data_IF_618103812075
#
_entry.id   IF_618103812075
#
_cell.length_a   1.000
_cell.length_b   1.000
_cell.length_c   1.000
_cell.angle_alpha   90.00
_cell.angle_beta   90.00
_cell.angle_gamma   90.00
#
_symmetry.space_group_name_H-M   'P 1'
#
loop_
_entity.id
_entity.type
_entity.pdbx_description
1 polymer ?
#
# COMPACT_ATOMS: atom_id res chain seq x y z
N UNK A 1 9.12 9.73 -18.30
CA UNK A 1 7.88 9.64 -17.53
C UNK A 1 7.57 10.79 -17.65
N UNK A 2 6.97 11.46 -18.50
CA UNK A 2 6.26 13.12 -18.84
C UNK A 2 5.14 12.60 -17.23
N UNK A 3 5.48 14.12 -16.05
CA UNK A 3 4.99 13.78 -14.85
C UNK A 3 3.92 14.27 -15.56
N UNK A 4 2.80 13.85 -16.31
CA UNK A 4 1.04 15.01 -16.36
C UNK A 4 1.10 15.45 -15.18
N UNK A 5 0.97 16.66 -14.64
CA UNK A 5 0.85 17.60 -13.24
C UNK A 5 -0.28 17.16 -13.14
N UNK A 6 -0.53 16.06 -12.12
CA UNK A 6 -1.89 15.59 -11.82
C UNK A 6 -2.23 16.55 -11.01
N UNK A 7 -3.59 17.09 -11.31
CA UNK A 7 -4.51 18.25 -10.38
C UNK A 7 -5.01 17.75 -9.55
N UNK A 8 -4.44 17.71 -8.08
CA UNK A 8 -5.41 17.33 -6.82
C UNK A 8 -6.86 17.84 -7.32
N UNK A 9 -7.76 17.29 -6.53
CA UNK A 9 -9.07 17.69 -6.11
C UNK A 9 -9.09 18.79 -5.09
N UNK A 10 -10.76 19.56 -5.19
CA UNK A 10 -10.41 20.34 -3.73
C UNK A 10 -10.37 19.62 -2.22
N UNK A 11 -11.21 18.18 -2.62
CA UNK A 11 -11.11 17.23 -1.15
C UNK A 11 -9.75 17.69 -0.59
N UNK A 12 -9.03 16.45 -1.60
CA UNK A 12 -7.82 16.41 -0.99
C UNK A 12 -6.64 17.19 -0.59
N UNK A 13 -6.85 18.70 -1.60
CA UNK A 13 -5.94 19.86 -0.74
C UNK A 13 -6.38 19.87 0.61
N UNK A 14 -7.72 19.95 0.40
CA UNK A 14 -8.78 20.70 2.09
C UNK A 14 -8.32 19.67 3.00
N UNK A 15 -8.16 18.04 2.73
CA UNK A 15 -7.75 17.23 3.63
C UNK A 15 -6.44 17.49 4.12
N UNK A 16 -5.65 17.22 3.40
CA UNK A 16 -3.73 17.79 3.58
C UNK A 16 -3.62 18.86 4.02
N UNK A 17 -4.41 19.64 3.61
CA UNK A 17 -4.08 21.40 3.95
C UNK A 17 -4.68 21.33 6.01
N UNK A 18 -6.18 20.31 6.30
CA UNK A 18 -6.17 20.69 7.50
C UNK A 18 -5.25 19.74 8.35
N UNK A 19 -4.27 18.74 7.61
CA UNK A 19 -3.38 17.95 8.72
C UNK A 19 -2.25 18.68 8.77
N UNK A 20 -2.14 19.31 7.64
CA UNK A 20 -0.79 20.16 8.06
C UNK A 20 -0.95 21.56 8.77
N UNK A 21 -2.05 22.41 8.89
CA UNK A 21 -2.33 22.55 9.38
C UNK A 21 -2.12 22.80 11.36
N UNK A 22 -2.56 21.05 11.31
CA UNK A 22 -2.53 20.41 13.03
C UNK A 22 -1.21 20.20 12.94
N UNK A 23 -0.55 19.80 12.38
CA UNK A 23 1.11 19.34 12.56
C UNK A 23 2.09 20.76 12.98
N UNK A 24 1.15 22.04 12.28
CA UNK A 24 1.91 23.00 12.33
C UNK A 24 1.27 23.64 13.88
N UNK A 25 0.50 23.55 14.22
CA UNK A 25 -0.58 23.49 15.33
C UNK A 25 0.18 23.09 16.98
N UNK A 26 0.62 21.38 16.47
CA UNK A 26 1.38 20.72 17.72
C UNK A 26 2.95 20.70 17.61
N UNK A 27 3.16 21.19 16.35
CA UNK A 27 4.64 21.41 16.55
C UNK A 27 4.84 22.64 17.08
N UNK A 28 3.94 23.92 17.28
CA UNK A 28 4.03 25.10 17.86
C UNK A 28 3.56 24.77 19.63
N UNK A 29 2.59 23.96 20.24
CA UNK A 29 2.39 23.29 21.28
C UNK A 29 3.83 22.81 22.00
N UNK A 30 4.24 21.92 21.52
CA UNK A 30 5.40 21.33 21.76
C UNK A 30 6.61 22.17 22.19
N UNK A 31 6.51 23.21 21.13
CA UNK A 31 7.77 24.37 21.43
C UNK A 31 7.50 24.93 22.78
N UNK A 32 6.15 25.98 22.88
CA UNK A 32 5.69 26.09 24.10
C UNK A 32 6.13 24.91 25.28
N UNK A 33 5.73 23.51 25.54
CA UNK A 33 6.14 22.96 26.51
C UNK A 33 7.32 22.39 26.95
N UNK A 34 8.16 22.83 25.97
CA UNK A 34 9.61 22.98 26.21
C UNK A 34 9.66 24.00 27.26
N UNK A 35 9.41 25.46 28.10
CA UNK A 35 9.93 26.08 28.71
C UNK A 35 8.82 26.01 30.09
N UNK A 36 8.37 24.12 30.11
CA UNK A 36 7.02 24.49 31.30
C UNK A 36 7.59 23.09 31.76
N UNK A 37 7.45 22.71 33.49
CA UNK A 37 8.43 21.85 33.41
C UNK A 37 7.42 20.47 33.83
N UNK A 38 5.55 20.86 33.68
CA UNK A 38 4.85 19.37 33.80
C UNK A 38 4.21 19.23 32.46
N UNK A 39 4.86 18.99 31.34
CA UNK A 39 4.99 18.32 30.18
C UNK A 39 5.63 16.82 29.34
N UNK A 40 4.88 16.29 29.32
CA UNK A 40 5.31 14.89 28.45
C UNK A 40 6.42 14.97 27.43
N UNK A 41 7.25 15.30 27.05
CA UNK A 41 7.79 16.00 25.76
C UNK A 41 7.65 14.70 24.71
N UNK A 42 7.48 13.37 25.42
CA UNK A 42 7.87 12.04 24.78
C UNK A 42 6.52 11.60 24.05
N UNK A 43 5.23 12.01 24.67
CA UNK A 43 3.90 12.01 24.56
C UNK A 43 3.50 12.59 23.06
N UNK A 44 4.11 14.10 23.38
CA UNK A 44 3.92 14.76 21.70
C UNK A 44 4.72 14.85 20.40
N UNK A 45 5.96 14.30 20.50
CA UNK A 45 6.56 13.23 19.58
C UNK A 45 5.70 12.32 18.97
N UNK A 46 5.15 11.76 19.97
CA UNK A 46 4.28 10.30 19.44
C UNK A 46 2.94 10.62 18.73
N UNK A 47 2.65 11.33 19.26
CA UNK A 47 1.19 12.21 18.42
C UNK A 47 1.31 12.77 16.95
N UNK A 48 2.76 13.92 16.83
CA UNK A 48 3.44 14.55 15.74
C UNK A 48 3.06 13.18 14.78
N UNK A 49 4.33 12.02 15.23
CA UNK A 49 4.49 10.79 14.83
C UNK A 49 3.22 10.38 13.99
N UNK A 50 2.33 9.72 14.79
CA UNK A 50 0.57 9.73 14.46
C UNK A 50 0.14 10.61 13.22
N UNK A 51 -0.06 11.70 13.74
CA UNK A 51 -0.28 12.96 12.97
C UNK A 51 0.20 12.66 11.09
N UNK A 52 1.45 12.89 11.25
CA UNK A 52 2.40 12.15 9.94
C UNK A 52 2.03 11.34 8.86
N UNK A 53 1.99 10.02 9.85
CA UNK A 53 1.55 8.93 9.62
C UNK A 53 0.21 9.07 8.78
N UNK A 54 -0.86 9.59 9.24
CA UNK A 54 -1.91 9.46 9.09
C UNK A 54 -2.30 10.71 7.77
N UNK A 55 -1.59 11.68 7.90
CA UNK A 55 -1.29 12.36 6.37
C UNK A 55 -0.93 11.60 4.88
N UNK A 56 0.09 10.78 5.66
CA UNK A 56 0.77 9.99 4.35
C UNK A 56 -0.12 8.85 3.88
N UNK A 57 -0.74 8.40 4.94
CA UNK A 57 -1.73 7.44 4.14
C UNK A 57 -3.17 8.05 3.64
N UNK A 58 -3.25 8.65 3.58
CA UNK A 58 -4.57 9.76 3.32
C UNK A 58 -4.01 10.14 1.89
N UNK A 59 -3.10 10.94 1.83
CA UNK A 59 -2.32 11.06 0.17
C UNK A 59 -2.01 9.95 -0.54
N UNK A 60 -1.28 8.77 -0.05
CA UNK A 60 -1.22 7.99 -0.69
C UNK A 60 -2.30 6.97 -0.95
N UNK A 61 -3.50 7.16 -0.48
CA UNK A 61 -4.97 5.98 -0.69
C UNK A 61 -5.30 7.13 -1.72
N UNK A 62 -5.23 7.96 -2.16
CA UNK A 62 -5.71 9.07 -2.74
C UNK A 62 -4.56 8.51 -4.59
N UNK A 63 -3.70 8.82 -4.24
CA UNK A 63 -2.98 8.63 -5.69
C UNK A 63 -3.02 7.39 -5.77
N UNK A 64 -3.17 5.93 -5.29
CA UNK A 64 -3.41 4.55 -5.48
C UNK A 64 -4.93 4.61 -6.27
N UNK A 65 -5.60 5.25 -6.09
CA UNK A 65 -6.53 4.94 -7.31
C UNK A 65 -6.59 5.78 -8.48
N UNK A 66 -5.58 6.46 -8.35
CA UNK A 66 -5.22 7.67 -9.82
C UNK A 66 -4.58 6.69 -10.11
N UNK A 67 -3.30 5.98 -9.66
CA UNK A 67 -2.93 5.20 -10.58
C UNK A 67 -3.17 3.89 -11.29
N UNK A 68 -4.29 3.28 -10.30
CA UNK A 68 -4.87 2.06 -10.79
C UNK A 68 -5.95 2.35 -12.07
N UNK A 69 -6.93 3.71 -11.67
CA UNK A 69 -7.58 3.89 -13.01
C UNK A 69 -7.74 3.28 -14.45
N UNK A 70 -6.13 3.88 -14.72
CA UNK A 70 -6.26 3.25 -16.32
C UNK A 70 -5.99 1.47 -16.46
N UNK A 71 -5.55 1.07 -15.83
CA UNK A 71 -5.31 -0.30 -15.37
C UNK A 71 -5.80 -1.08 -15.09
N UNK A 72 -7.30 -0.77 -14.23
CA UNK A 72 -7.83 -1.62 -14.00
C UNK A 72 -9.54 -0.91 -12.87
N UNK A 73 -10.59 -1.48 -13.25
CA UNK A 73 -11.75 -0.84 -13.21
C UNK A 73 -12.58 -1.25 -11.74
N UNK A 74 -11.64 -2.90 -11.22
CA UNK A 74 -11.94 -3.37 -10.12
C UNK A 74 -10.91 -2.85 -8.34
N UNK A 75 -11.04 -1.91 -8.88
CA UNK A 75 -10.54 -0.99 -7.67
C UNK A 75 -11.52 -1.06 -6.34
N UNK A 76 -12.66 -1.50 -6.51
CA UNK A 76 -13.60 -1.52 -5.20
C UNK A 76 -13.27 -3.20 -4.68
N UNK A 77 -13.39 -3.91 -5.94
CA UNK A 77 -13.16 -5.62 -5.25
C UNK A 77 -11.72 -6.14 -4.96
N UNK A 78 -10.76 -5.08 -5.01
CA UNK A 78 -9.47 -4.88 -4.52
C UNK A 78 -9.47 -4.20 -3.46
N UNK A 79 -10.41 -3.27 -2.88
CA UNK A 79 -10.35 -2.56 -1.78
C UNK A 79 -10.92 -3.42 -0.75
N UNK A 80 -12.17 -4.03 -1.38
CA UNK A 80 -12.78 -4.51 -0.22
C UNK A 80 -11.61 -6.33 0.33
N UNK A 81 -10.83 -6.73 -0.81
CA UNK A 81 -10.33 -7.73 -0.48
C UNK A 81 -9.44 -7.40 0.36
N UNK A 82 -8.51 -6.52 0.17
CA UNK A 82 -6.99 -5.89 1.05
C UNK A 82 -7.69 -5.80 2.18
N UNK A 83 -8.39 -5.09 2.75
CA UNK A 83 -9.22 -4.71 4.06
C UNK A 83 -9.73 -5.93 4.71
N UNK A 84 -10.90 -6.95 4.42
CA UNK A 84 -10.85 -8.03 5.01
C UNK A 84 -9.32 -8.77 4.78
N UNK A 85 -8.59 -8.65 4.47
CA UNK A 85 -7.22 -9.56 4.50
C UNK A 85 -6.66 -8.88 5.29
N UNK A 86 -6.39 -7.74 5.71
CA UNK A 86 -6.12 -6.71 7.11
C UNK A 86 -6.84 -6.79 7.84
N UNK A 87 -7.75 -7.26 8.08
CA UNK A 87 -8.92 -7.56 9.50
C UNK A 87 -8.16 -8.10 9.66
N UNK A 88 -8.04 -10.07 9.07
CA UNK A 88 -7.69 -10.88 9.20
C UNK A 88 -6.02 -11.47 9.71
N UNK A 89 -5.47 -10.34 9.45
CA UNK A 89 -4.02 -10.10 9.36
C UNK A 89 -3.38 -11.10 8.26
N UNK A 90 -4.29 -11.53 7.17
CA UNK A 90 -3.97 -12.51 6.36
C UNK A 90 -3.14 -12.10 5.06
N UNK A 91 -1.86 -12.71 5.17
CA UNK A 91 -0.70 -11.41 4.25
C UNK A 91 -0.86 -12.08 2.52
N UNK A 92 -0.58 -10.50 2.07
CA UNK A 92 -1.02 -10.52 0.92
C UNK A 92 -0.50 -10.17 -0.36
N UNK A 93 0.29 -10.25 -1.66
CA UNK A 93 0.80 -9.68 -2.24
C UNK A 93 0.35 -9.15 -3.89
N UNK A 94 -0.34 -8.76 -4.36
CA UNK A 94 -0.99 -8.47 -5.49
C UNK A 94 -0.02 -7.61 -6.30
N UNK A 95 0.23 -8.12 -7.59
CA UNK A 95 0.90 -7.40 -9.08
C UNK A 95 0.39 -6.40 -9.54
N UNK A 96 -0.46 -5.22 -9.82
CA UNK A 96 -1.43 -5.04 -10.82
C UNK A 96 -0.78 -4.43 -11.96
N UNK A 97 -0.20 -5.12 -12.80
CA UNK A 97 0.64 -5.14 -14.42
C UNK A 97 0.21 -3.76 -14.64
N UNK A 98 1.40 -2.68 -15.37
CA UNK A 98 0.73 -1.77 -16.01
C UNK A 98 0.93 -1.18 -17.41
N UNK A 99 2.17 -0.55 -17.93
CA UNK A 99 2.37 -0.25 -19.38
C UNK A 99 3.46 -1.41 -19.67
N UNK A 100 4.22 -1.50 -18.22
CA UNK A 100 5.47 -3.05 -19.13
C UNK A 100 5.18 -4.57 -18.79
N UNK A 101 4.93 -5.01 -19.40
CA UNK A 101 5.02 -6.46 -19.38
C UNK A 101 6.00 -7.35 -18.32
N UNK A 102 4.94 -7.80 -17.26
CA UNK A 102 5.80 -7.97 -16.05
C UNK A 102 6.02 -9.88 -16.35
N UNK A 103 6.16 -10.23 -17.25
CA UNK A 103 6.25 -11.96 -17.78
C UNK A 103 7.78 -12.42 -17.02
N UNK A 104 8.58 -11.36 -17.65
CA UNK A 104 10.38 -11.82 -17.74
C UNK A 104 10.89 -11.27 -16.43
N UNK A 105 9.85 -11.06 -15.12
CA UNK A 105 10.46 -10.28 -14.05
C UNK A 105 9.72 -11.44 -12.84
N UNK A 106 8.68 -11.87 -13.73
CA UNK A 106 8.39 -13.00 -12.33
C UNK A 106 8.38 -14.43 -12.85
N UNK A 107 9.12 -15.33 -11.97
CA UNK A 107 8.24 -17.23 -12.36
C UNK A 107 7.14 -17.05 -11.74
N UNK A 108 6.52 -17.80 -13.35
CA UNK A 108 4.86 -17.94 -13.06
C UNK A 108 5.06 -19.27 -12.27
N UNK A 109 3.95 -19.11 -11.06
CA UNK A 109 3.11 -19.63 -10.37
C UNK A 109 1.85 -20.74 -10.83
N UNK A 110 0.79 -20.50 -10.03
CA UNK A 110 -0.46 -21.55 -10.52
C UNK A 110 -1.54 -20.61 -11.62
N UNK A 111 -1.39 -21.19 -12.81
CA UNK A 111 -2.24 -19.85 -13.71
C UNK A 111 -4.13 -19.90 -13.74
N UNK A 112 -4.57 -19.36 -12.97
CA UNK A 112 -5.97 -19.19 -12.40
C UNK A 112 -6.91 -18.36 -13.99
N UNK A 113 -6.57 -17.12 -14.53
CA UNK A 113 -7.81 -17.01 -15.57
C UNK A 113 -9.37 -16.81 -15.20
N UNK A 114 -9.23 -15.99 -14.25
CA UNK A 114 -11.10 -15.48 -13.64
C UNK A 114 -10.90 -14.04 -13.64
N UNK A 115 -11.92 -13.38 -13.76
CA UNK A 115 -12.43 -12.24 -13.21
C UNK A 115 -11.95 -11.98 -11.96
N UNK A 116 -11.70 -10.73 -11.99
CA UNK A 116 -11.70 -10.72 -10.80
C UNK A 116 -12.50 -10.12 -9.52
N UNK A 117 -12.59 -10.74 -8.43
CA UNK A 117 -13.42 -10.36 -7.22
C UNK A 117 -12.81 -10.61 -5.60
N UNK A 118 -13.56 -9.65 -4.91
CA UNK A 118 -12.90 -9.89 -3.70
C UNK A 118 -13.04 -11.92 -2.96
N UNK A 119 -14.06 -12.25 -3.06
CA UNK A 119 -14.05 -13.08 -2.59
C UNK A 119 -12.82 -14.33 -3.25
N UNK A 120 -12.76 -14.60 -4.44
CA UNK A 120 -11.70 -14.92 -4.85
C UNK A 120 -10.21 -14.46 -4.49
N UNK A 121 -9.96 -13.25 -4.27
CA UNK A 121 -8.98 -12.60 -3.55
C UNK A 121 -8.22 -12.76 -2.46
N UNK A 122 -9.64 -13.02 -1.71
CA UNK A 122 -9.66 -13.71 -0.45
C UNK A 122 -9.25 -14.71 -0.19
N UNK A 123 -9.50 -16.01 -0.90
CA UNK A 123 -9.68 -17.27 -0.94
C UNK A 123 -8.43 -17.77 -1.46
N UNK A 124 -7.59 -16.95 -2.35
CA UNK A 124 -6.03 -17.37 -2.93
C UNK A 124 -4.95 -17.17 -1.41
N UNK A 125 -5.53 -15.67 -0.51
CA UNK A 125 -4.72 -15.23 0.01
C UNK A 125 -5.33 -16.03 1.59
N UNK A 126 -5.85 -17.18 2.15
CA UNK A 126 -6.19 -18.14 2.76
C UNK A 126 -5.09 -18.90 3.37
N UNK A 127 -4.56 -18.23 5.05
CA UNK A 127 -3.13 -19.15 5.18
C UNK A 127 -3.83 -21.00 4.87
N UNK A 128 -2.09 -21.49 4.79
CA UNK A 128 -2.34 -22.47 4.92
C UNK A 128 -2.94 -23.45 3.22
N UNK A 129 -3.23 -22.46 2.12
CA UNK A 129 -3.47 -22.78 1.28
C UNK A 129 -2.66 -23.14 0.44
N UNK A 130 -1.90 -24.17 -0.96
CA UNK A 130 -1.27 -23.90 -1.55
C UNK A 130 -0.91 -22.86 -2.78
N UNK A 131 -1.70 -21.83 -2.72
CA UNK A 131 -2.00 -20.70 -3.15
C UNK A 131 -1.25 -19.08 -2.34
N UNK A 132 -1.65 -19.50 -0.87
CA UNK A 132 -1.46 -18.30 -0.51
C UNK A 132 -0.06 -17.83 -0.43
N UNK A 133 1.09 -18.54 -0.89
CA UNK A 133 2.41 -18.39 -0.83
C UNK A 133 3.06 -17.81 -2.16
N UNK A 134 3.56 -16.76 -2.16
CA UNK A 134 3.52 -15.94 -3.22
C UNK A 134 2.47 -14.66 -4.36
N UNK A 135 2.78 -13.98 -5.27
CA UNK A 135 1.99 -13.34 -5.78
C UNK A 135 0.84 -13.47 -6.17
N UNK A 136 -0.36 -12.67 -6.31
CA UNK A 136 -1.34 -12.93 -7.58
C UNK A 136 -0.97 -11.89 -8.77
N UNK A 137 -1.16 -12.27 -9.57
CA UNK A 137 -0.37 -11.61 -11.19
C UNK A 137 -1.90 -10.73 -11.31
N UNK A 138 -2.51 -9.48 -11.77
CA UNK A 138 -3.46 -8.91 -12.31
C UNK A 138 -3.54 -8.26 -13.60
N UNK A 139 -4.02 -8.47 -14.58
CA UNK A 139 -3.68 -7.82 -15.68
C UNK A 139 -5.26 -7.39 -16.44
N UNK A 140 -5.45 -5.94 -16.68
CA UNK A 140 -6.64 -5.13 -16.27
C UNK A 140 -7.71 -5.59 -15.53
N UNK A 141 -8.43 -6.36 -15.73
CA UNK A 141 -9.54 -6.81 -14.66
C UNK A 141 -9.72 -8.21 -14.97
N UNK A 142 -8.85 -8.56 -14.89
CA UNK A 142 -8.50 -10.52 -14.71
C UNK A 142 -7.24 -10.60 -13.81
N UNK A 143 -7.62 -11.59 -13.27
CA UNK A 143 -6.85 -12.52 -12.19
C UNK A 143 -6.02 -13.38 -13.09
N UNK A 144 -4.82 -13.18 -13.52
CA UNK A 144 -3.94 -14.09 -14.20
C UNK A 144 -3.40 -15.83 -14.04
N UNK A 145 -2.37 -15.12 -12.82
CA UNK A 145 -2.17 -16.25 -11.88
C UNK A 145 -2.08 -16.03 -10.75
N UNK A 146 -1.93 -16.86 -9.52
CA UNK A 146 -1.38 -16.64 -8.18
C UNK A 146 -0.18 -17.78 -7.54
N UNK A 147 0.20 -17.47 -6.59
CA UNK A 147 1.75 -17.93 -6.43
C UNK A 147 2.95 -17.94 -7.01
N UNK A 148 2.88 -16.63 -7.43
CA UNK A 148 3.74 -16.08 -8.46
C UNK A 148 5.29 -15.30 -7.65
N UNK A 149 6.06 -15.87 -8.11
CA UNK A 149 7.27 -15.65 -7.04
C UNK A 149 8.23 -14.05 -7.80
N UNK A 150 8.46 -13.27 -6.85
CA UNK A 150 9.20 -12.01 -7.43
C UNK A 150 10.02 -11.71 -7.20
N UNK A 151 11.03 -11.03 -7.65
CA UNK A 151 12.21 -10.75 -7.27
C UNK A 151 12.19 -9.66 -6.24
N UNK A 152 13.39 -10.30 -5.44
CA UNK A 152 13.31 -9.18 -3.97
C UNK A 152 14.51 -8.23 -4.18
N UNK A 153 14.04 -6.75 -3.27
CA UNK A 153 14.87 -5.41 -3.29
C UNK A 153 16.28 -6.17 -2.52
N UNK A 154 17.27 -5.61 -2.81
CA UNK A 154 18.11 -5.54 -2.20
C UNK A 154 18.49 -4.61 -1.16
N UNK A 155 17.63 -3.62 -1.22
CA UNK A 155 17.88 -2.04 -0.54
C UNK A 155 16.90 -2.91 1.01
N UNK A 156 18.15 -3.02 1.63
CA UNK A 156 17.93 -2.48 3.30
C UNK A 156 17.48 -1.62 3.97
N UNK A 157 16.36 -1.56 4.10
CA UNK A 157 15.86 -0.60 4.88
C UNK A 157 16.27 -0.35 6.29
N UNK A 158 17.23 0.80 6.61
CA UNK A 158 18.08 0.75 7.82
C UNK A 158 17.12 0.67 8.87
N UNK A 159 15.81 1.00 9.25
CA UNK A 159 15.16 0.88 10.19
C UNK A 159 14.00 -0.19 10.92
N UNK A 160 13.76 -0.80 9.68
CA UNK A 160 12.85 -2.03 10.15
C UNK A 160 13.03 -2.91 9.16
N UNK A 161 12.82 -4.25 9.70
CA UNK A 161 12.82 -5.71 9.20
C UNK A 161 11.89 -5.56 8.15
N UNK A 162 11.68 -5.37 7.24
CA UNK A 162 11.00 -5.45 5.92
C UNK A 162 10.84 -7.29 6.08
N UNK A 163 9.90 -7.58 6.02
CA UNK A 163 9.17 -8.81 5.60
C UNK A 163 9.21 -9.34 4.42
N UNK A 164 9.39 -10.49 4.06
CA UNK A 164 9.73 -11.26 2.59
C UNK A 164 8.85 -10.59 1.32
N UNK A 165 7.20 -10.68 1.72
CA UNK A 165 6.33 -10.02 0.66
C UNK A 165 6.34 -8.49 0.32
N UNK A 166 6.94 -7.64 1.63
CA UNK A 166 7.28 -6.25 1.18
C UNK A 166 8.48 -5.84 0.47
N UNK A 167 9.45 -7.09 1.00
CA UNK A 167 10.69 -7.04 -0.20
C UNK A 167 10.57 -7.29 -1.61
N UNK A 168 10.01 -8.04 -1.34
CA UNK A 168 9.30 -8.80 -3.17
C UNK A 168 8.08 -7.41 -3.96
N UNK A 169 7.47 -6.84 -3.40
CA UNK A 169 7.06 -5.95 -3.49
C UNK A 169 7.93 -4.75 -3.82
N UNK A 170 8.54 -4.11 -3.23
CA UNK A 170 9.87 -3.56 -3.63
C UNK A 170 10.60 -3.68 -4.54
N UNK A 171 10.88 -5.01 -4.64
CA UNK A 171 12.01 -5.26 -5.87
C UNK A 171 11.34 -5.49 -7.32
N UNK A 172 10.05 -6.00 -7.16
CA UNK A 172 9.55 -5.89 -8.33
C UNK A 172 8.65 -4.09 -8.61
N UNK A 173 8.91 -3.46 -8.06
CA UNK A 173 8.31 -2.03 -8.37
C UNK A 173 9.78 -1.31 -8.37
N UNK A 174 10.94 -1.64 -8.56
CA UNK A 174 11.92 -0.93 -8.67
C UNK A 174 12.30 -1.68 -10.19
N UNK A 175 11.85 -2.62 -10.82
CA UNK A 175 12.19 -3.57 -12.05
C UNK A 175 10.98 -3.11 -13.23
N UNK A 176 10.11 -2.67 -12.92
CA UNK A 176 8.53 -2.41 -13.46
C UNK A 176 7.86 -1.37 -12.90
N UNK A 177 7.24 -0.89 -13.82
CA UNK A 177 6.08 -0.13 -14.09
C UNK A 177 5.02 -0.48 -12.92
N UNK A 178 4.55 -1.29 -12.21
CA UNK A 178 3.96 -2.29 -11.78
C UNK A 178 3.42 -1.78 -10.49
N UNK A 179 2.24 -1.56 -10.33
CA UNK A 179 1.82 -1.28 -8.46
C UNK A 179 1.54 -2.95 -7.92
N UNK A 180 2.14 -2.83 -6.99
CA UNK A 180 2.08 -3.80 -5.91
C UNK A 180 1.27 -3.61 -4.38
N UNK A 181 0.29 -4.25 -4.54
CA UNK A 181 -0.40 -4.19 -3.28
C UNK A 181 0.12 -5.09 -1.63
N UNK A 182 0.74 -4.99 -0.58
CA UNK A 182 0.71 -5.94 0.02
C UNK A 182 0.38 -5.87 1.35
N UNK A 183 -0.57 -6.48 1.97
CA UNK A 183 -0.86 -6.98 3.63
C UNK A 183 0.08 -7.53 4.13
N UNK A 184 0.37 -6.99 5.44
CA UNK A 184 1.30 -7.82 6.16
C UNK A 184 0.44 -8.44 7.41
N UNK A 185 0.75 -9.89 7.51
CA UNK A 185 0.38 -10.69 7.79
C UNK A 185 0.76 -10.70 10.11
N UNK A 186 1.85 -10.12 9.81
CA UNK A 186 2.12 -9.72 11.53
C UNK A 186 1.36 -8.42 11.52
N UNK A 187 1.16 -7.43 10.84
CA UNK A 187 0.22 -6.08 11.44
C UNK A 187 -0.97 -6.04 11.17
N UNK A 188 -1.35 -6.29 9.76
CA UNK A 188 -2.94 -5.87 9.19
C UNK A 188 -2.35 -5.39 8.19
N UNK A 189 -1.28 -4.41 8.50
CA UNK A 189 -1.19 -3.10 7.58
C UNK A 189 -1.25 -3.12 6.12
N UNK A 190 -2.12 -2.78 5.65
CA UNK A 190 -1.98 -2.08 3.85
C UNK A 190 -0.87 -1.26 3.31
N UNK A 191 0.02 -1.55 2.43
CA UNK A 191 0.76 -0.72 2.05
C UNK A 191 0.71 -1.01 0.82
N UNK A 192 1.14 -0.37 -0.41
CA UNK A 192 1.59 -0.50 -1.78
C UNK A 192 2.80 -0.22 -2.22
N UNK A 193 3.67 -0.74 -3.37
CA UNK A 193 4.91 -0.38 -3.59
C UNK A 193 4.92 0.17 -5.24
N UNK A 194 5.57 1.01 -5.24
CA UNK A 194 5.86 1.76 -6.44
C UNK A 194 7.09 2.62 -6.81
N UNK A 195 7.45 2.61 -7.96
CA UNK A 195 9.23 3.14 -8.06
C UNK A 195 10.02 2.59 -7.18
N UNK A 196 10.37 1.45 -6.18
CA UNK A 196 11.17 1.47 -5.74
C UNK A 196 10.58 1.63 -4.23
N UNK A 197 9.79 2.65 -4.22
CA UNK A 197 9.10 2.88 -2.63
C UNK A 197 7.87 2.38 -2.11
N UNK A 198 7.78 2.05 -0.82
CA UNK A 198 6.95 1.38 -0.11
C UNK A 198 6.14 2.65 0.50
N UNK A 199 4.54 2.77 0.35
CA UNK A 199 3.82 3.60 0.61
C UNK A 199 2.56 2.80 1.85
N UNK A 200 2.11 3.66 2.86
CA UNK A 200 1.12 2.95 3.53
C UNK A 200 -0.01 3.66 3.49
N UNK A 201 -1.26 2.63 3.12
CA UNK A 201 -2.64 3.23 3.27
C UNK A 201 -3.68 3.02 4.06
N UNK A 202 -4.73 3.77 4.24
CA UNK A 202 -5.71 3.14 5.32
C UNK A 202 -6.13 2.15 4.81
N UNK A 203 -6.71 1.21 5.95
CA UNK A 203 -7.41 0.41 6.24
C UNK A 203 -9.09 0.97 6.19
N UNK A 204 -9.57 1.20 4.94
CA UNK A 204 -10.94 1.23 5.13
C UNK A 204 -12.08 0.67 4.82
N UNK A 205 -13.49 0.37 4.91
CA UNK A 205 -14.18 -0.78 4.42
C UNK A 205 -14.96 0.15 2.82
N UNK A 206 -14.55 1.50 3.11
CA UNK A 206 -15.00 2.31 2.13
C UNK A 206 -13.72 3.01 2.15
N UNK A 207 -12.67 2.40 0.65
CA UNK A 207 -11.62 3.39 0.63
C UNK A 207 -12.39 4.91 -0.17
N UNK A 208 -13.56 5.46 -0.28
CA UNK A 208 -14.17 6.11 -0.71
C UNK A 208 -15.03 7.16 0.56
#
# INVERSE_FOLDING_TARGET
MERHPFQLDDTIKNNVRTYLQQISTEASNLIKHLDTSDHCILCDFEEMRRLFQDVQATAASYYLRHYLSPYTFEYAALSLAIHNLSEKRHGALIVIEREQNVDPLIQKGMPIQAPVSATLVETLFYPGTPLHDGAVLIRNNQLISAANVLPLSSIISTNKKLGTRHRAAIGMSEKSDALILVVSEETGKISFALDGSLYPIHSSKNMI
#
